data_IF_381826810691
#
_entry.id   IF_381826810691
#
_cell.length_a   1.000
_cell.length_b   1.000
_cell.length_c   1.000
_cell.angle_alpha   90.00
_cell.angle_beta   90.00
_cell.angle_gamma   90.00
#
_symmetry.space_group_name_H-M   'P 1'
#
loop_
_entity.id
_entity.type
_entity.pdbx_description
1 polymer ?
#
# COMPACT_ATOMS: atom_id res chain seq x y z
N UNK A 1 21.32 -11.51 11.69
CA UNK A 1 19.96 -11.85 12.40
C UNK A 1 18.90 -11.39 11.49
N UNK A 2 18.22 -12.49 11.04
CA UNK A 2 16.77 -11.42 10.55
C UNK A 2 16.02 -10.35 10.84
N UNK A 3 15.09 -9.27 10.11
CA UNK A 3 15.03 -8.49 10.75
C UNK A 3 13.76 -7.82 10.16
N UNK A 4 12.79 -7.80 11.08
CA UNK A 4 11.29 -8.10 11.49
C UNK A 4 10.65 -6.61 11.10
N UNK A 5 9.65 -6.27 10.19
CA UNK A 5 8.55 -5.53 9.89
C UNK A 5 7.24 -5.61 11.21
N UNK A 6 7.05 -4.67 11.95
CA UNK A 6 5.09 -4.79 12.74
C UNK A 6 4.30 -4.23 12.24
N UNK A 7 3.50 -5.45 11.52
CA UNK A 7 1.95 -4.83 10.61
C UNK A 7 1.23 -4.65 11.93
N UNK A 8 1.01 -3.08 11.88
CA UNK A 8 0.21 -2.04 12.39
C UNK A 8 -1.46 -2.13 12.03
N UNK A 9 -1.27 -2.98 10.76
CA UNK A 9 -2.67 -3.51 10.57
C UNK A 9 -3.33 -4.39 11.30
N UNK A 10 -2.45 -5.53 12.09
CA UNK A 10 -2.94 -6.28 12.81
C UNK A 10 -2.30 -6.48 14.51
N UNK A 11 -1.42 -5.61 14.34
CA UNK A 11 -1.03 -5.51 15.80
C UNK A 11 -1.45 -3.98 16.28
N UNK A 12 -1.21 -4.41 17.64
CA UNK A 12 -1.91 -3.13 18.71
C UNK A 12 -3.15 -2.14 17.96
N UNK A 13 -3.98 -2.90 17.49
CA UNK A 13 -5.16 -2.12 16.94
C UNK A 13 -6.44 -1.31 17.96
N UNK A 14 -5.73 -1.27 18.45
CA UNK A 14 -6.32 -0.49 19.74
C UNK A 14 -5.84 1.32 20.22
N UNK A 15 -4.45 1.13 19.29
CA UNK A 15 -3.82 2.07 19.65
C UNK A 15 -3.84 3.15 18.30
N UNK A 16 -3.53 4.31 19.03
CA UNK A 16 -3.50 5.48 17.66
C UNK A 16 -1.79 4.72 16.18
N UNK A 17 -2.16 5.36 15.49
CA UNK A 17 -0.91 4.80 14.66
C UNK A 17 0.06 5.29 15.11
N UNK A 18 0.24 6.36 16.18
CA UNK A 18 1.48 6.89 16.24
C UNK A 18 1.85 5.94 17.13
N UNK A 19 0.65 5.82 18.51
CA UNK A 19 1.02 4.67 19.82
C UNK A 19 1.74 3.41 19.60
N UNK A 20 0.78 3.25 17.97
CA UNK A 20 1.55 1.68 17.69
C UNK A 20 2.88 1.67 17.10
N UNK A 21 3.42 2.87 16.49
CA UNK A 21 4.64 2.78 15.65
C UNK A 21 5.75 2.55 17.28
N UNK A 22 5.72 3.50 18.57
CA UNK A 22 6.24 3.88 19.17
C UNK A 22 5.80 2.31 20.55
N UNK A 23 5.11 1.74 20.32
CA UNK A 23 4.74 0.17 20.76
C UNK A 23 5.47 -0.70 19.84
N UNK A 24 5.52 -0.93 18.53
CA UNK A 24 6.68 -1.55 18.05
C UNK A 24 8.00 -1.20 17.70
N UNK A 25 8.37 -0.14 18.67
CA UNK A 25 9.88 0.41 18.78
C UNK A 25 10.34 -0.57 19.80
N UNK A 26 9.39 0.18 21.13
CA UNK A 26 9.39 -0.71 22.15
C UNK A 26 9.66 -2.58 22.59
N UNK A 27 8.48 -3.31 21.50
CA UNK A 27 8.89 -4.67 21.24
C UNK A 27 10.38 -5.38 20.61
N UNK A 28 10.84 -4.25 20.22
CA UNK A 28 12.28 -4.65 19.47
C UNK A 28 11.77 -4.80 18.02
N UNK A 29 11.02 -4.05 17.43
CA UNK A 29 11.21 -4.32 15.58
C UNK A 29 12.06 -3.33 15.33
N UNK A 30 12.28 -3.97 13.86
CA UNK A 30 13.40 -3.25 13.22
C UNK A 30 12.69 -2.09 12.07
N UNK A 31 11.50 -2.22 12.09
CA UNK A 31 10.79 -1.74 10.33
C UNK A 31 9.43 -1.82 11.06
N UNK A 32 7.73 -0.61 10.80
CA UNK A 32 6.53 -1.17 10.55
C UNK A 32 6.35 -0.89 9.19
N UNK A 33 4.99 -1.21 9.49
CA UNK A 33 4.50 -1.32 7.82
C UNK A 33 2.33 -1.10 8.50
N UNK A 34 2.16 -0.60 7.32
CA UNK A 34 0.69 -0.63 7.74
C UNK A 34 -0.73 -0.40 6.82
N UNK A 35 -1.92 -0.81 6.61
CA UNK A 35 -2.95 -1.09 5.61
C UNK A 35 -2.78 0.78 5.59
N UNK A 36 -3.89 1.19 5.96
CA UNK A 36 -4.77 2.95 5.30
C UNK A 36 -4.02 3.43 7.02
N UNK A 37 -3.03 4.98 6.50
CA UNK A 37 -2.74 5.50 7.65
C UNK A 37 -3.10 6.72 7.58
N UNK A 38 -4.29 7.16 6.33
CA UNK A 38 -5.05 8.20 6.29
C UNK A 38 -5.66 8.89 7.32
N UNK A 39 -6.38 8.43 8.22
CA UNK A 39 -6.73 9.08 9.78
C UNK A 39 -5.66 9.64 10.36
N UNK A 40 -4.21 9.44 9.84
CA UNK A 40 -3.04 10.10 10.97
C UNK A 40 -2.68 11.21 9.85
N UNK A 41 -2.10 12.84 9.91
CA UNK A 41 -1.15 13.49 9.47
C UNK A 41 -0.12 13.03 8.87
N UNK A 42 0.22 13.63 7.78
CA UNK A 42 1.67 13.11 7.50
C UNK A 42 2.57 13.50 8.53
N UNK A 43 2.81 14.62 8.77
CA UNK A 43 3.64 15.08 10.30
C UNK A 43 3.63 14.81 11.13
N UNK A 44 2.61 14.21 11.92
CA UNK A 44 2.50 12.95 12.90
C UNK A 44 3.24 11.57 12.81
N UNK A 45 2.68 11.27 12.14
CA UNK A 45 3.58 9.79 11.33
C UNK A 45 5.47 9.92 11.07
N UNK A 46 5.56 11.14 10.32
CA UNK A 46 6.62 11.21 10.26
C UNK A 46 7.62 12.04 11.43
N UNK A 47 6.67 12.46 12.51
CA UNK A 47 7.49 13.10 13.61
C UNK A 47 7.78 11.76 14.80
N UNK A 48 6.87 10.60 14.19
CA UNK A 48 7.00 9.70 14.55
C UNK A 48 8.06 8.10 14.58
N UNK A 49 8.09 8.11 13.22
CA UNK A 49 9.19 7.63 12.61
C UNK A 49 10.55 7.87 12.61
N UNK A 50 10.43 9.62 13.06
CA UNK A 50 12.06 10.28 13.48
C UNK A 50 12.12 9.59 14.80
N UNK A 51 11.26 10.00 15.69
CA UNK A 51 11.50 9.98 17.36
C UNK A 51 11.89 8.46 17.31
N UNK A 52 11.69 7.34 16.70
CA UNK A 52 11.71 5.68 16.88
C UNK A 52 12.67 5.15 16.54
N UNK A 53 13.13 6.02 15.01
CA UNK A 53 14.31 5.66 14.45
C UNK A 53 13.73 4.60 13.47
N UNK A 54 12.69 3.78 13.64
CA UNK A 54 11.78 3.11 12.80
C UNK A 54 11.36 3.23 11.36
N UNK A 55 12.22 2.74 10.22
CA UNK A 55 11.41 2.84 8.71
C UNK A 55 9.96 2.45 8.95
N UNK A 56 9.06 3.11 8.15
CA UNK A 56 8.46 2.26 7.66
C UNK A 56 8.24 2.17 5.97
N UNK A 57 7.86 0.66 6.12
CA UNK A 57 8.24 -0.09 4.48
C UNK A 57 7.30 -0.33 4.09
N UNK A 58 5.93 -0.20 4.46
CA UNK A 58 4.87 0.17 3.17
C UNK A 58 3.09 0.69 3.88
N UNK A 59 2.99 1.67 2.88
CA UNK A 59 1.16 0.98 3.02
C UNK A 59 0.47 1.21 1.68
N UNK A 60 -0.84 0.74 1.95
CA UNK A 60 -1.86 0.82 0.92
C UNK A 60 -2.76 1.47 0.25
N UNK A 61 -3.19 1.81 -1.00
CA UNK A 61 -3.96 2.27 -1.52
C UNK A 61 -5.41 2.55 -0.93
N UNK A 62 -6.19 3.26 -0.74
CA UNK A 62 -7.63 3.01 -0.08
C UNK A 62 -8.38 1.55 -1.19
N UNK A 63 -9.35 1.09 -0.71
CA UNK A 63 -10.11 -0.11 -0.90
C UNK A 63 -10.93 0.75 -1.79
N UNK A 64 -11.68 1.65 -1.89
CA UNK A 64 -13.00 2.46 -2.79
C UNK A 64 -14.09 2.05 -1.71
N UNK A 65 -15.23 1.45 -2.11
CA UNK A 65 -16.61 1.52 -1.68
C UNK A 65 -16.59 0.46 -0.74
N UNK A 66 -16.41 -0.05 0.51
CA UNK A 66 -16.19 -1.44 1.44
C UNK A 66 -17.50 -2.19 1.27
N UNK A 67 -18.64 -0.93 1.26
CA UNK A 67 -19.82 -1.32 1.42
C UNK A 67 -20.59 -1.90 0.52
N UNK A 68 -19.51 -1.80 -0.70
CA UNK A 68 -20.21 -2.47 -2.44
C UNK A 68 -19.61 -3.49 -2.72
N UNK A 69 -18.27 -3.67 -1.76
CA UNK A 69 -17.36 -4.89 -1.90
C UNK A 69 -16.48 -4.54 -2.64
N UNK A 70 -15.66 -3.35 -2.45
CA UNK A 70 -15.37 -2.95 -3.42
C UNK A 70 -13.65 -3.12 -2.28
N UNK A 71 -12.35 -3.68 -2.79
CA UNK A 71 -11.41 -4.40 -2.49
C UNK A 71 -9.91 -4.07 -2.93
N UNK A 72 -9.87 -2.85 -3.13
CA UNK A 72 -9.04 -2.15 -4.65
C UNK A 72 -9.62 -1.56 -5.91
N UNK A 73 -9.21 -1.02 -6.41
CA UNK A 73 -9.75 -0.35 -7.66
C UNK A 73 -9.15 -0.46 -9.15
N UNK A 74 -7.21 -0.81 -9.04
CA UNK A 74 -6.96 -0.37 -9.76
C UNK A 74 -6.89 -1.41 -10.95
N UNK A 75 -7.46 -2.61 -11.20
CA UNK A 75 -7.92 -3.24 -12.16
C UNK A 75 -9.26 -3.33 -12.41
N UNK A 76 -10.05 -2.04 -12.14
CA UNK A 76 -11.56 -1.70 -12.45
C UNK A 76 -11.80 -1.29 -13.74
N UNK A 77 -12.26 -1.82 -14.29
CA UNK A 77 -12.62 -0.91 -16.06
C UNK A 77 -13.68 -0.06 -15.67
N UNK A 78 -13.69 1.45 -16.09
CA UNK A 78 -14.64 2.52 -15.98
C UNK A 78 -14.33 3.43 -14.58
N UNK A 79 -13.43 2.88 -13.52
CA UNK A 79 -13.08 3.64 -12.82
C UNK A 79 -11.89 3.79 -12.10
N UNK A 80 -10.88 4.34 -13.65
CA UNK A 80 -9.66 4.86 -14.18
C UNK A 80 -9.21 6.09 -12.78
N UNK A 81 -10.26 6.78 -12.84
CA UNK A 81 -9.94 7.90 -12.31
C UNK A 81 -10.36 7.96 -10.62
N UNK A 82 -11.00 7.06 -9.92
CA UNK A 82 -10.97 6.67 -8.93
C UNK A 82 -9.81 5.98 -8.51
N UNK A 83 -9.00 5.01 -9.05
CA UNK A 83 -7.98 4.35 -8.76
C UNK A 83 -6.98 5.17 -8.65
N UNK A 84 -6.78 6.19 -9.82
CA UNK A 84 -5.68 7.22 -9.73
C UNK A 84 -5.84 8.42 -9.19
N UNK A 85 -7.16 8.51 -8.61
CA UNK A 85 -7.04 9.96 -6.93
C UNK A 85 -6.53 8.64 -5.81
N UNK A 86 -6.94 7.34 -5.92
CA UNK A 86 -6.39 6.20 -4.87
C UNK A 86 -4.39 6.57 -4.93
N UNK A 87 -4.22 6.55 -6.35
CA UNK A 87 -2.80 6.13 -5.96
C UNK A 87 -2.27 7.53 -5.72
N UNK A 88 -2.61 8.53 -6.44
CA UNK A 88 -2.13 9.93 -6.15
C UNK A 88 -1.73 10.50 -4.25
N UNK A 89 -3.11 9.70 -3.71
CA UNK A 89 -2.97 10.03 -2.00
C UNK A 89 -2.45 9.22 -1.43
N UNK A 90 -1.90 7.89 -1.84
CA UNK A 90 -1.19 7.26 -1.14
C UNK A 90 0.73 7.66 -1.55
N UNK A 91 0.34 7.65 -2.59
CA UNK A 91 2.17 8.00 -2.91
C UNK A 91 2.20 9.10 -2.45
N UNK A 92 1.29 10.52 -2.25
CA UNK A 92 1.64 11.79 -1.76
C UNK A 92 1.84 11.76 -0.39
N UNK A 93 0.96 10.80 0.22
CA UNK A 93 1.01 10.50 1.43
C UNK A 93 2.88 9.93 1.92
N UNK A 94 2.85 8.55 1.02
CA UNK A 94 4.41 8.11 1.29
C UNK A 94 5.46 8.68 1.41
N UNK A 95 5.14 10.04 0.45
CA UNK A 95 6.50 10.86 0.12
C UNK A 95 6.88 11.65 1.01
N UNK A 96 5.71 12.51 1.74
CA UNK A 96 5.82 13.52 2.47
C UNK A 96 6.22 12.10 4.12
N UNK A 97 4.96 11.53 4.67
CA UNK A 97 5.48 10.81 6.18
C UNK A 97 6.87 10.67 5.56
N UNK A 98 7.62 9.52 4.72
CA UNK A 98 8.65 9.38 4.47
C UNK A 98 8.64 7.23 4.58
N UNK A 99 7.57 7.12 3.80
CA UNK A 99 7.25 5.38 4.15
C UNK A 99 8.39 5.14 2.09
N UNK A 100 8.26 4.08 2.63
CA UNK A 100 9.65 3.25 0.87
C UNK A 100 8.21 2.99 0.25
N UNK A 101 7.25 2.28 0.65
CA UNK A 101 6.62 1.44 -0.21
C UNK A 101 5.18 2.04 -0.20
N UNK A 102 4.12 1.85 -1.38
CA UNK A 102 2.97 1.95 -1.65
C UNK A 102 2.30 0.44 -2.43
N UNK A 103 1.77 -0.16 -1.77
CA UNK A 103 0.87 -1.19 -2.47
C UNK A 103 -0.38 -0.61 -2.97
N UNK A 104 0.05 -1.14 -4.66
CA UNK A 104 -1.34 -0.39 -5.04
C UNK A 104 -2.70 -1.57 -5.63
N UNK A 105 -3.35 -1.36 -4.19
CA UNK A 105 -4.69 -2.46 -4.42
C UNK A 105 -5.65 -2.75 -5.97
N UNK A 106 -5.52 -4.06 -6.12
CA UNK A 106 -5.95 -4.36 -7.39
C UNK A 106 -7.11 -4.39 -7.76
N UNK A 107 -8.01 -4.86 -6.39
CA UNK A 107 -9.78 -4.60 -6.32
C UNK A 107 -10.06 -6.34 -7.33
N UNK A 108 -11.41 -6.78 -7.30
CA UNK A 108 -12.04 -7.72 -7.56
C UNK A 108 -12.55 -8.27 -9.17
N UNK A 109 -12.32 -8.93 -9.66
CA UNK A 109 -12.57 -9.13 -11.17
C UNK A 109 -12.24 -8.04 -12.36
N UNK A 110 -11.03 -7.68 -11.87
CA UNK A 110 -10.38 -6.98 -12.99
C UNK A 110 -9.95 -7.37 -14.07
N UNK A 111 -9.41 -6.43 -15.19
CA UNK A 111 -8.96 -6.42 -16.36
C UNK A 111 -7.60 -5.79 -16.21
N UNK A 112 -6.89 -7.06 -16.97
CA UNK A 112 -5.30 -6.56 -16.96
C UNK A 112 -5.15 -5.25 -17.58
N UNK A 113 -5.81 -4.98 -18.84
CA UNK A 113 -5.40 -3.46 -19.29
C UNK A 113 -5.68 -2.44 -18.60
N UNK A 114 -6.83 -2.15 -17.81
CA UNK A 114 -7.24 -1.35 -16.75
C UNK A 114 -5.89 -1.23 -15.17
N UNK A 115 -5.77 -2.87 -15.07
CA UNK A 115 -4.41 -2.54 -14.18
C UNK A 115 -3.20 -2.13 -14.80
N UNK A 116 -2.58 -2.57 -15.69
CA UNK A 116 -1.70 -2.15 -16.19
C UNK A 116 -1.16 -0.44 -16.44
N UNK A 117 -2.73 -0.02 -17.45
CA UNK A 117 -2.97 1.48 -17.50
C UNK A 117 -2.65 2.23 -15.97
N UNK A 118 -2.90 1.92 -14.80
CA UNK A 118 -2.75 2.69 -13.78
C UNK A 118 -2.03 1.77 -13.00
N UNK A 119 -1.01 1.48 -12.97
CA UNK A 119 0.27 0.74 -12.63
C UNK A 119 1.44 1.51 -13.30
N UNK A 120 1.14 1.83 -14.49
CA UNK A 120 2.23 3.01 -15.15
C UNK A 120 1.75 4.44 -14.68
N UNK A 121 0.76 4.35 -14.53
CA UNK A 121 0.63 5.91 -13.68
C UNK A 121 0.86 5.88 -12.42
N UNK A 122 0.57 4.70 -11.54
CA UNK A 122 1.32 5.05 -10.38
C UNK A 122 2.72 4.96 -10.25
N UNK A 123 3.71 4.57 -11.75
CA UNK A 123 5.17 4.58 -11.51
C UNK A 123 5.24 5.90 -11.89
N UNK A 124 4.55 6.44 -13.00
CA UNK A 124 5.14 7.85 -13.41
C UNK A 124 4.71 8.73 -12.21
N UNK A 125 3.84 8.83 -11.28
CA UNK A 125 3.39 9.12 -10.06
C UNK A 125 4.46 9.17 -9.26
N UNK A 126 4.86 8.00 -8.59
CA UNK A 126 6.29 7.68 -7.68
C UNK A 126 7.13 8.13 -8.30
N UNK A 127 7.40 8.06 -9.58
CA UNK A 127 9.14 8.41 -10.28
C UNK A 127 10.04 9.98 -9.89
N UNK A 128 9.28 10.49 -9.73
CA UNK A 128 9.67 12.60 -8.50
C UNK A 128 10.15 12.26 -7.36
N UNK A 129 9.46 11.02 -6.24
CA UNK A 129 9.75 10.88 -5.27
C UNK A 129 10.16 8.92 -5.15
N UNK A 130 11.01 8.91 -3.85
CA UNK A 130 11.68 7.95 -3.43
C UNK A 130 10.68 7.06 -2.72
N UNK A 131 9.52 6.56 -3.43
CA UNK A 131 8.94 5.40 -3.25
C UNK A 131 8.25 4.72 -4.38
N UNK A 132 8.36 3.00 -3.83
CA UNK A 132 8.47 2.51 -4.40
C UNK A 132 7.05 1.59 -5.05
N UNK A 133 6.52 1.37 -5.94
CA UNK A 133 5.54 0.88 -6.00
C UNK A 133 5.09 -0.48 -5.99
N UNK A 134 4.31 -1.23 -5.56
CA UNK A 134 3.92 -2.41 -4.93
C UNK A 134 2.99 -3.35 -5.76
N UNK A 135 2.73 -4.45 -6.19
CA UNK A 135 1.54 -5.56 -6.08
C UNK A 135 1.42 -6.83 -5.27
N UNK A 136 0.67 -7.02 -4.95
CA UNK A 136 0.43 -8.19 -4.13
C UNK A 136 -0.50 -9.12 -4.76
N UNK A 137 0.24 -10.32 -5.21
CA UNK A 137 -0.77 -11.42 -4.70
C UNK A 137 -1.59 -11.91 -3.51
N UNK A 138 -3.16 -12.02 -3.71
CA UNK A 138 -3.47 -12.49 -2.72
C UNK A 138 -4.19 -13.74 -2.65
N UNK A 139 -4.83 -14.69 -2.16
CA UNK A 139 -5.18 -16.35 -2.11
C UNK A 139 -6.55 -15.90 -2.16
N UNK A 140 -6.66 -16.61 -3.15
CA UNK A 140 -8.96 -17.07 -3.43
C UNK A 140 -9.69 -17.17 -2.26
N UNK A 141 -8.60 -17.74 -1.36
CA UNK A 141 -9.56 -18.35 0.07
C UNK A 141 -9.79 -16.95 0.80
N UNK A 142 -8.96 -16.10 0.69
CA UNK A 142 -9.46 -15.15 1.78
C UNK A 142 -9.62 -13.74 1.15
N UNK A 143 -9.34 -13.99 -0.19
CA UNK A 143 -9.94 -12.56 -1.23
C UNK A 143 -10.68 -13.48 -2.22
N UNK A 144 -11.75 -13.68 -2.38
CA UNK A 144 -12.40 -14.70 -3.60
C UNK A 144 -12.83 -13.39 -4.75
N UNK A 145 -11.88 -13.81 -5.48
CA UNK A 145 -11.85 -12.91 -6.55
C UNK A 145 -11.07 -11.82 -7.42
N UNK A 146 -10.15 -11.55 -5.93
CA UNK A 146 -9.14 -10.75 -6.08
C UNK A 146 -8.39 -10.98 -7.66
N UNK A 147 -8.20 -9.93 -8.12
CA UNK A 147 -7.61 -9.81 -9.80
C UNK A 147 -6.03 -10.17 -9.84
N UNK A 148 -5.27 -10.36 -8.84
CA UNK A 148 -3.98 -10.85 -9.04
C UNK A 148 -3.76 -11.59 -7.76
N UNK A 149 -3.88 -13.23 -8.04
CA UNK A 149 -3.42 -14.23 -6.90
C UNK A 149 -2.32 -15.29 -7.21
N UNK A 150 -1.24 -15.09 -7.62
CA UNK A 150 -0.02 -15.93 -8.54
C UNK A 150 1.00 -14.93 -8.31
N UNK A 151 1.70 -15.34 -7.89
CA UNK A 151 3.53 -14.44 -7.64
C UNK A 151 3.64 -14.59 -9.10
N UNK A 152 3.68 -15.72 -9.83
CA UNK A 152 4.24 -15.39 -10.86
C UNK A 152 3.75 -14.86 -12.18
N UNK A 153 2.05 -14.73 -11.56
CA UNK A 153 1.31 -13.66 -12.63
C UNK A 153 1.81 -12.20 -12.38
N UNK A 154 1.60 -11.98 -11.22
CA UNK A 154 2.37 -10.54 -10.66
C UNK A 154 3.85 -10.25 -11.27
N UNK A 155 5.01 -11.21 -11.44
CA UNK A 155 6.00 -11.21 -12.36
C UNK A 155 5.86 -10.49 -13.60
N UNK A 156 4.97 -11.43 -14.57
CA UNK A 156 4.56 -11.40 -15.57
C UNK A 156 4.14 -9.78 -16.10
N UNK A 157 3.53 -9.10 -15.29
CA UNK A 157 2.93 -7.98 -14.99
C UNK A 157 3.73 -6.69 -14.92
N UNK A 158 4.67 -7.24 -14.00
CA UNK A 158 6.32 -6.15 -13.85
C UNK A 158 6.47 -6.42 -15.11
N UNK A 159 7.10 -7.14 -15.40
CA UNK A 159 7.90 -7.51 -17.07
C UNK A 159 6.88 -7.06 -17.78
N UNK A 160 6.26 -7.00 -18.04
CA UNK A 160 5.13 -6.40 -19.34
C UNK A 160 4.80 -4.78 -18.92
N UNK A 161 4.92 -4.15 -18.11
CA UNK A 161 4.56 -2.74 -17.54
C UNK A 161 6.26 -2.10 -18.15
N UNK A 162 7.26 -2.72 -18.13
CA UNK A 162 8.75 -2.35 -18.99
C UNK A 162 8.71 -0.78 -17.92
N UNK A 163 8.52 -0.49 -16.78
CA UNK A 163 9.27 0.88 -16.00
C UNK A 163 9.84 0.66 -14.83
#
# INVERSE_FOLDING_TARGET
>A
MARYSANLGFLWTELSLVDAVRAARAAGFDAVECHWPYTTTTEDLRAVLDETGLPMLGLNTVRGNVDKGDFGLAALPGREDEARAAIRQAVDYASEAGVANVHVMAGKNGSRKTFLDNLAYAADRAAPSNVSILIEPINQRDAPGYFISIVEEARMLIEELDR
#
